data_IF_922925835976
#
_entry.id   IF_922925835976
#
_cell.length_a   1.000
_cell.length_b   1.000
_cell.length_c   1.000
_cell.angle_alpha   90.00
_cell.angle_beta   90.00
_cell.angle_gamma   90.00
#
_symmetry.space_group_name_H-M   'P 1'
#
loop_
_entity.id
_entity.type
_entity.pdbx_description
1 polymer ?
#
# COMPACT_ATOMS: atom_id res chain seq x y z
N UNK A 1 19.18 7.42 13.94
CA UNK A 1 18.69 7.59 14.98
C UNK A 1 17.79 8.64 14.55
N UNK A 2 16.36 9.14 14.95
CA UNK A 2 14.92 9.32 15.14
C UNK A 2 15.36 11.13 15.49
N UNK A 3 15.88 11.92 14.92
CA UNK A 3 15.90 13.41 15.48
C UNK A 3 14.70 14.24 14.92
N UNK A 4 13.66 13.85 14.39
CA UNK A 4 12.11 14.92 14.34
C UNK A 4 11.68 13.92 15.68
N UNK A 5 10.71 14.79 16.61
CA UNK A 5 9.69 14.56 17.33
C UNK A 5 8.41 14.84 17.21
N UNK A 6 7.39 14.36 17.31
CA UNK A 6 5.98 15.05 17.30
C UNK A 6 5.82 15.43 18.96
N UNK A 7 5.54 16.62 19.20
CA UNK A 7 5.33 17.46 20.16
C UNK A 7 4.07 16.86 21.13
N UNK A 8 3.16 16.45 20.28
CA UNK A 8 1.54 15.97 20.89
C UNK A 8 1.70 14.17 21.50
N UNK A 9 2.66 13.42 20.85
CA UNK A 9 2.68 12.07 21.06
C UNK A 9 4.13 11.47 21.14
N UNK A 10 5.21 12.25 21.47
CA UNK A 10 6.48 11.77 21.86
C UNK A 10 7.15 10.89 20.39
N UNK A 11 6.25 10.39 19.51
CA UNK A 11 6.27 9.95 18.39
C UNK A 11 8.02 10.80 17.33
N UNK A 12 8.98 9.72 17.57
CA UNK A 12 10.57 10.08 16.77
C UNK A 12 10.38 9.70 15.25
N UNK A 13 10.69 10.50 14.44
CA UNK A 13 11.06 10.48 12.51
C UNK A 13 12.79 10.53 12.56
N UNK A 14 12.55 9.67 11.09
CA UNK A 14 13.82 9.52 10.53
C UNK A 14 13.85 10.76 9.88
N UNK A 15 12.80 10.80 9.46
CA UNK A 15 12.32 12.16 8.31
C UNK A 15 11.58 12.83 8.68
N UNK A 16 11.86 14.71 8.65
CA UNK A 16 11.23 15.70 8.25
C UNK A 16 9.88 15.05 7.69
N UNK A 17 9.94 14.95 6.61
CA UNK A 17 8.52 14.50 5.43
C UNK A 17 7.89 13.42 6.60
N UNK A 18 8.08 12.67 6.98
CA UNK A 18 7.18 11.95 7.66
C UNK A 18 6.82 12.51 9.15
N UNK A 19 7.71 13.37 9.76
CA UNK A 19 6.90 14.20 10.47
C UNK A 19 5.99 14.91 10.49
N UNK A 20 6.05 15.68 9.34
CA UNK A 20 4.84 16.51 8.85
C UNK A 20 3.59 16.07 8.13
N UNK A 21 3.60 14.62 7.48
CA UNK A 21 3.00 14.02 7.04
C UNK A 21 1.69 13.47 8.64
N UNK A 22 2.99 12.62 9.62
CA UNK A 22 2.30 12.49 10.41
C UNK A 22 1.09 13.21 11.47
N UNK A 23 2.26 14.43 11.59
CA UNK A 23 0.91 15.84 11.75
C UNK A 23 -0.29 16.10 11.34
N UNK A 24 -0.40 15.62 9.78
CA UNK A 24 -1.83 15.76 8.92
C UNK A 24 -2.60 14.75 9.42
N UNK A 25 -2.54 13.86 10.31
CA UNK A 25 -3.54 13.07 10.86
C UNK A 25 -3.89 13.53 12.29
N UNK A 26 -2.96 13.89 13.14
CA UNK A 26 -3.94 14.75 14.12
C UNK A 26 -4.66 15.80 14.25
N UNK A 27 -4.52 16.90 13.32
CA UNK A 27 -5.19 18.17 12.69
C UNK A 27 -6.08 17.65 11.22
N UNK A 28 -6.23 16.29 10.59
CA UNK A 28 -6.94 16.00 9.79
C UNK A 28 -6.78 16.26 8.31
N UNK A 29 -5.50 17.22 8.19
CA UNK A 29 -5.41 17.89 7.00
C UNK A 29 -5.13 16.91 6.02
N UNK A 30 -5.86 17.25 4.62
CA UNK A 30 -5.73 15.84 3.42
C UNK A 30 -5.61 17.20 2.36
N UNK A 31 -4.79 17.68 2.00
CA UNK A 31 -4.51 19.15 0.82
C UNK A 31 -4.33 18.43 -0.65
N UNK A 32 -4.51 17.08 -0.79
CA UNK A 32 -4.77 16.20 -2.49
C UNK A 32 -6.08 15.92 -2.40
N UNK A 33 -6.71 16.42 -3.16
CA UNK A 33 -8.09 16.04 -3.67
C UNK A 33 -8.53 16.06 -5.12
N UNK A 34 -9.34 15.03 -5.27
CA UNK A 34 -9.54 14.68 -6.76
C UNK A 34 -11.18 14.42 -6.98
N UNK A 35 -11.57 15.57 -7.20
CA UNK A 35 -12.46 16.41 -7.44
C UNK A 35 -14.05 15.41 -7.86
N UNK A 36 -13.22 14.82 -8.98
CA UNK A 36 -14.10 13.98 -9.78
C UNK A 36 -14.60 12.30 -9.03
N UNK A 37 -14.03 12.36 -7.72
CA UNK A 37 -14.86 10.77 -6.66
C UNK A 37 -14.59 11.83 -5.44
N UNK A 38 -14.56 13.10 -5.01
CA UNK A 38 -14.67 13.57 -3.98
C UNK A 38 -13.82 13.33 -3.03
N UNK A 39 -12.40 12.76 -3.11
CA UNK A 39 -11.82 11.83 -2.04
C UNK A 39 -10.36 12.49 -1.83
N UNK A 40 -10.23 13.01 -0.80
CA UNK A 40 -8.85 13.55 0.08
C UNK A 40 -7.83 12.59 0.34
N UNK A 41 -6.34 12.99 0.38
CA UNK A 41 -5.43 12.60 0.54
C UNK A 41 -4.40 13.05 1.44
N UNK A 42 -3.67 12.85 2.21
CA UNK A 42 -2.80 13.33 2.99
C UNK A 42 -1.52 13.61 2.78
N UNK A 43 -0.91 12.63 1.74
CA UNK A 43 0.01 12.67 0.86
C UNK A 43 0.12 12.47 -0.65
N UNK A 44 0.64 13.21 -1.37
CA UNK A 44 0.76 12.86 -2.58
C UNK A 44 0.95 12.05 -3.70
N UNK A 45 1.86 10.69 -2.92
CA UNK A 45 2.43 9.36 -3.45
C UNK A 45 0.76 8.57 -3.07
N UNK A 46 -0.02 9.01 -2.18
CA UNK A 46 -0.91 8.07 -2.01
C UNK A 46 -2.24 8.67 -3.40
N UNK A 47 -2.33 9.80 -3.41
CA UNK A 47 -3.49 10.58 -4.22
C UNK A 47 -2.73 10.30 -5.42
N UNK A 48 -1.78 10.00 -6.44
CA UNK A 48 -1.22 9.76 -6.93
C UNK A 48 -1.73 8.18 -7.26
N UNK A 49 -1.01 7.58 -6.66
CA UNK A 49 -1.67 5.61 -6.40
C UNK A 49 -2.98 6.03 -6.99
N UNK A 50 -4.06 6.62 -6.26
CA UNK A 50 -5.45 6.74 -6.62
C UNK A 50 -5.91 7.12 -7.79
N UNK A 51 -5.32 8.70 -8.42
CA UNK A 51 -5.49 8.60 -9.37
C UNK A 51 -5.36 7.50 -10.86
N UNK A 52 -4.40 6.43 -10.30
CA UNK A 52 -4.65 5.15 -11.41
C UNK A 52 -5.47 4.54 -11.80
N UNK A 53 -6.60 4.65 -10.47
CA UNK A 53 -7.71 3.53 -10.57
C UNK A 53 -8.67 4.05 -11.45
N UNK A 54 -8.42 5.71 -11.69
CA UNK A 54 -9.86 6.20 -12.71
C UNK A 54 -9.04 6.11 -14.34
N UNK A 55 -8.44 5.68 -14.69
CA UNK A 55 -7.38 5.43 -15.90
C UNK A 55 -7.25 3.88 -15.94
N UNK A 56 -7.45 3.45 -16.86
CA UNK A 56 -7.07 2.13 -17.35
C UNK A 56 -5.68 1.70 -17.64
N UNK A 57 -4.70 2.84 -17.59
CA UNK A 57 -3.83 2.22 -17.37
C UNK A 57 -3.19 0.99 -16.47
N UNK A 58 -2.63 0.66 -16.77
CA UNK A 58 -2.09 -0.98 -16.57
C UNK A 58 -0.56 -1.18 -16.45
N UNK A 59 0.40 -0.56 -16.21
CA UNK A 59 1.84 -0.24 -16.75
C UNK A 59 2.68 -1.39 -16.44
N UNK A 60 2.24 -2.46 -15.33
CA UNK A 60 2.59 -3.37 -14.38
C UNK A 60 1.98 -4.97 -15.24
N UNK A 61 3.21 -5.49 -15.95
CA UNK A 61 2.54 -6.57 -16.74
C UNK A 61 3.05 -8.13 -16.68
N UNK A 62 2.45 -8.74 -16.59
CA UNK A 62 3.16 -10.35 -16.44
C UNK A 62 3.64 -11.19 -17.33
N UNK A 63 4.81 -11.17 -17.09
CA UNK A 63 5.61 -12.01 -18.06
C UNK A 63 5.25 -13.19 -18.55
N UNK A 64 4.91 -13.99 -17.87
CA UNK A 64 4.19 -15.47 -18.26
C UNK A 64 2.49 -15.26 -19.26
N UNK A 65 1.77 -14.68 -18.76
CA UNK A 65 0.85 -14.09 -19.35
C UNK A 65 0.26 -13.14 -19.76
N UNK A 66 1.08 -12.01 -19.86
CA UNK A 66 0.88 -10.68 -20.45
C UNK A 66 -0.37 -9.99 -19.82
N UNK A 67 -1.11 -10.40 -18.34
CA UNK A 67 -1.86 -9.65 -18.29
C UNK A 67 -1.46 -8.29 -17.09
N UNK A 68 -2.36 -7.14 -17.81
CA UNK A 68 -1.61 -5.84 -16.70
C UNK A 68 -2.62 -5.36 -15.60
N UNK A 69 -1.49 -5.19 -14.50
CA UNK A 69 -1.80 -4.84 -13.38
C UNK A 69 -1.66 -3.02 -12.77
N UNK A 70 -2.38 -2.56 -12.17
CA UNK A 70 -2.09 -0.83 -12.13
C UNK A 70 -1.31 -0.69 -11.11
N UNK A 71 -0.65 -1.58 -9.93
CA UNK A 71 0.39 -1.57 -9.22
C UNK A 71 1.01 -2.70 -8.76
N UNK A 72 2.41 -2.54 -8.98
CA UNK A 72 3.32 -3.56 -8.72
C UNK A 72 3.14 -4.80 -7.66
N UNK A 73 2.84 -4.47 -6.88
CA UNK A 73 2.70 -5.48 -5.30
C UNK A 73 1.61 -6.66 -5.98
N UNK A 74 0.27 -6.24 -6.77
CA UNK A 74 -0.89 -6.89 -7.21
C UNK A 74 -0.42 -7.58 -8.31
N UNK A 75 0.61 -7.51 -9.49
CA UNK A 75 1.64 -8.46 -10.60
C UNK A 75 2.55 -8.94 -9.34
N UNK A 76 3.29 -8.44 -8.44
CA UNK A 76 4.22 -9.63 -7.29
C UNK A 76 3.30 -11.15 -6.98
N UNK A 77 2.34 -10.52 -6.08
CA UNK A 77 1.04 -11.45 -5.59
C UNK A 77 0.36 -12.45 -6.69
N UNK A 78 0.11 -11.70 -8.14
CA UNK A 78 -0.64 -12.56 -9.19
C UNK A 78 0.63 -13.56 -9.63
N UNK A 79 1.95 -13.42 -10.04
CA UNK A 79 3.03 -14.10 -9.96
C UNK A 79 2.95 -15.37 -9.05
N UNK A 80 2.71 -15.52 -8.14
CA UNK A 80 2.60 -16.52 -6.98
C UNK A 80 1.47 -17.59 -7.89
N UNK A 81 0.84 -17.41 -8.72
CA UNK A 81 -0.15 -18.45 -8.69
C UNK A 81 0.96 -19.22 -10.29
N UNK A 82 1.60 -18.74 -10.72
CA UNK A 82 2.22 -19.12 -11.75
C UNK A 82 3.49 -19.95 -11.03
N UNK A 83 3.94 -19.73 -10.16
CA UNK A 83 5.14 -20.16 -9.03
C UNK A 83 4.76 -20.91 -8.18
N UNK A 84 2.88 -21.07 -7.75
CA UNK A 84 2.79 -21.91 -7.04
C UNK A 84 3.36 -21.58 -5.63
N UNK A 85 4.02 -20.08 -5.49
CA UNK A 85 4.61 -20.16 -3.93
C UNK A 85 3.50 -19.88 -3.15
N UNK A 86 3.21 -20.21 -2.04
CA UNK A 86 2.46 -20.07 -0.62
C UNK A 86 3.59 -19.92 0.23
N UNK A 87 3.43 -18.46 0.48
CA UNK A 87 4.48 -17.80 1.72
C UNK A 87 3.87 -18.05 2.75
N UNK A 88 2.26 -18.03 2.90
CA UNK A 88 1.92 -17.98 4.50
C UNK A 88 1.55 -19.28 4.74
N UNK A 89 2.54 -19.87 5.96
CA UNK A 89 1.91 -20.92 6.68
C UNK A 89 1.24 -20.75 7.75
N UNK A 90 0.16 -21.72 8.05
CA UNK A 90 -0.76 -21.68 9.52
C UNK A 90 0.30 -22.63 10.51
N UNK A 91 1.13 -22.30 11.59
CA UNK A 91 1.44 -23.35 12.16
C UNK A 91 0.67 -23.91 12.88
N UNK A 92 -0.82 -23.41 13.09
CA UNK A 92 -1.19 -25.26 13.89
C UNK A 92 -1.71 -26.25 13.46
N UNK A 93 -1.54 -25.77 11.67
CA UNK A 93 -2.54 -27.16 11.30
C UNK A 93 -1.29 -27.44 9.28
N UNK A 94 -0.38 -26.71 9.47
CA UNK A 94 0.43 -26.59 8.20
C UNK A 94 0.11 -26.37 6.97
N UNK A 95 -1.35 -25.44 7.21
CA UNK A 95 -2.08 -25.10 5.66
C UNK A 95 -1.01 -23.77 5.47
N UNK A 96 -0.73 -23.66 3.41
CA UNK A 96 0.14 -22.15 3.37
C UNK A 96 -1.06 -22.02 2.30
N UNK A 97 -0.67 -20.75 2.30
CA UNK A 97 -1.97 -19.47 1.94
C UNK A 97 -1.33 -18.83 0.95
N UNK A 98 -1.72 -17.94 -0.32
CA UNK A 98 -0.56 -17.27 -1.04
C UNK A 98 -0.65 -15.90 -0.84
N UNK A 99 -1.81 -15.67 0.50
CA UNK A 99 -1.97 -14.22 1.11
C UNK A 99 -1.74 -13.97 2.13
N UNK A 100 -1.90 -13.49 3.16
CA UNK A 100 -1.85 -13.06 4.50
C UNK A 100 -3.18 -12.74 4.76
N UNK A 101 -3.97 -12.44 4.33
CA UNK A 101 -5.36 -12.33 4.44
C UNK A 101 -6.02 -13.73 4.86
N UNK A 102 -5.74 -14.77 3.53
CA UNK A 102 -6.41 -15.85 3.68
C UNK A 102 -5.74 -16.60 4.59
N UNK A 103 -4.84 -16.61 5.14
CA UNK A 103 -4.43 -17.19 6.38
C UNK A 103 -5.02 -16.39 7.70
N UNK A 104 -5.22 -15.16 7.62
CA UNK A 104 -5.78 -14.52 8.48
C UNK A 104 -7.46 -14.78 9.39
N UNK A 105 -7.86 -15.13 8.00
CA UNK A 105 -9.74 -15.18 7.93
C UNK A 105 -9.73 -17.12 7.95
N UNK A 106 -8.69 -17.98 7.79
CA UNK A 106 -8.15 -19.43 7.75
C UNK A 106 -8.26 -19.78 9.36
#
# INVERSE_FOLDING_TARGET
ERPFHCLDGGKGFKQKSHLITHQRTDNGERPYEFLNCQKRFQTSSHFLRHQRIHTEDRPFHCSDCGKGFKHNFTLIRHQRIHTGERPYECPQCGKSFTQSSDLTSH
#
